data_IF_145056123165
#
_entry.id   IF_145056123165
#
_cell.length_a   1.000
_cell.length_b   1.000
_cell.length_c   1.000
_cell.angle_alpha   90.00
_cell.angle_beta   90.00
_cell.angle_gamma   90.00
#
_symmetry.space_group_name_H-M   'P 1'
#
loop_
_entity.id
_entity.type
_entity.pdbx_description
1 polymer ?
#
# COMPACT_ATOMS: atom_id res chain seq x y z
N UNK A 1 -10.73 -7.03 -5.45
CA UNK A 1 -9.97 -6.23 -6.23
C UNK A 1 -8.32 -6.96 -6.70
N UNK A 2 -7.64 -7.04 -5.02
CA UNK A 2 -6.68 -8.12 -4.98
C UNK A 2 -6.34 -9.46 -5.46
N UNK A 3 -7.87 -10.28 -5.31
CA UNK A 3 -7.51 -11.57 -6.12
C UNK A 3 -7.66 -11.70 -7.27
N UNK A 4 -7.94 -10.24 -8.04
CA UNK A 4 -8.43 -10.36 -9.66
C UNK A 4 -6.92 -10.65 -10.69
N UNK A 5 -5.78 -10.00 -9.46
CA UNK A 5 -4.68 -10.25 -9.97
C UNK A 5 -4.04 -11.29 -10.13
N UNK A 6 -4.03 -12.84 -8.91
CA UNK A 6 -4.08 -14.19 -8.40
C UNK A 6 -4.71 -14.97 -9.92
N UNK A 7 -5.72 -14.35 -9.79
CA UNK A 7 -7.01 -15.02 -10.56
C UNK A 7 -6.22 -15.15 -12.31
N UNK A 8 -5.99 -13.86 -13.03
CA UNK A 8 -5.07 -13.68 -13.91
C UNK A 8 -4.00 -13.83 -13.91
N UNK A 9 -3.07 -14.11 -13.29
CA UNK A 9 -2.08 -14.93 -13.09
C UNK A 9 -2.04 -16.39 -13.30
N UNK A 10 -3.35 -17.34 -12.57
CA UNK A 10 -3.23 -18.55 -12.72
C UNK A 10 -4.27 -19.19 -13.97
N UNK A 11 -4.60 -17.96 -14.49
CA UNK A 11 -5.20 -18.78 -15.95
C UNK A 11 -4.47 -18.56 -17.00
N UNK A 12 -3.34 -16.85 -17.05
CA UNK A 12 -2.24 -17.01 -17.87
C UNK A 12 -1.64 -18.31 -17.62
N UNK A 13 -1.26 -18.69 -16.66
CA UNK A 13 -0.12 -20.32 -16.56
C UNK A 13 -0.97 -21.44 -17.01
N UNK A 14 -1.91 -21.59 -16.71
CA UNK A 14 -3.05 -22.50 -16.88
C UNK A 14 -3.26 -22.84 -18.71
N UNK A 15 -3.29 -21.67 -19.42
CA UNK A 15 -3.23 -21.21 -20.87
C UNK A 15 -1.46 -22.08 -21.32
N UNK A 16 -0.86 -21.87 -20.97
CA UNK A 16 1.05 -22.13 -21.02
C UNK A 16 1.15 -23.55 -20.75
N UNK A 17 0.47 -24.18 -19.98
CA UNK A 17 0.71 -24.93 -19.01
C UNK A 17 -0.68 -26.08 -18.72
N UNK A 18 -0.81 -26.40 -19.91
CA UNK A 18 -2.49 -27.12 -18.69
C UNK A 18 -2.18 -28.53 -17.67
N UNK A 19 -1.21 -29.17 -18.30
CA UNK A 19 -0.87 -30.50 -16.87
C UNK A 19 -0.33 -30.10 -16.21
N UNK A 20 0.04 -28.59 -15.36
CA UNK A 20 0.01 -28.15 -14.47
C UNK A 20 -1.39 -27.68 -13.76
N UNK A 21 -2.37 -27.72 -14.19
CA UNK A 21 -3.63 -26.76 -14.32
C UNK A 21 -4.02 -27.03 -13.03
N UNK A 22 -4.22 -28.24 -11.94
CA UNK A 22 -4.79 -28.54 -10.63
C UNK A 22 -3.98 -27.97 -9.99
N UNK A 23 -2.58 -27.93 -10.02
CA UNK A 23 -1.27 -27.12 -9.05
C UNK A 23 -1.69 -25.67 -9.04
N UNK A 24 -1.82 -24.93 -10.48
CA UNK A 24 -2.38 -23.56 -9.98
C UNK A 24 -3.65 -22.92 -9.78
N UNK A 25 -4.48 -23.91 -9.89
CA UNK A 25 -5.88 -23.68 -9.07
C UNK A 25 -5.87 -23.62 -7.59
N UNK A 26 -4.97 -25.16 -7.35
CA UNK A 26 -4.76 -25.39 -5.46
C UNK A 26 -3.76 -24.06 -5.03
N UNK A 27 -2.97 -23.62 -6.04
CA UNK A 27 -2.74 -22.63 -5.30
C UNK A 27 -2.59 -21.47 -4.94
N UNK A 28 -3.06 -21.18 -6.54
CA UNK A 28 -4.12 -19.87 -6.06
C UNK A 28 -5.03 -19.79 -5.43
N UNK A 29 -6.08 -20.55 -4.91
CA UNK A 29 -6.81 -21.19 -3.62
C UNK A 29 -6.06 -20.29 -2.56
N UNK A 30 -5.40 -20.88 -2.23
CA UNK A 30 -4.11 -20.77 -1.01
C UNK A 30 -4.09 -19.49 -0.58
N UNK A 31 -3.58 -19.11 -1.78
CA UNK A 31 -2.74 -17.93 -1.85
C UNK A 31 -3.64 -16.76 -1.67
N UNK A 32 -5.28 -16.69 -2.22
CA UNK A 32 -6.24 -15.87 -2.00
C UNK A 32 -6.52 -16.12 -0.41
N UNK A 33 -6.82 -17.20 -0.13
CA UNK A 33 -7.55 -17.30 1.61
C UNK A 33 -6.25 -16.38 2.45
N UNK A 34 -5.01 -16.76 1.98
CA UNK A 34 -3.84 -15.93 2.49
C UNK A 34 -4.27 -14.47 2.52
N UNK A 35 -4.56 -14.17 1.32
CA UNK A 35 -4.60 -12.43 0.94
C UNK A 35 -5.96 -12.36 1.66
N UNK A 36 -7.06 -13.13 2.39
CA UNK A 36 -8.26 -12.63 2.36
C UNK A 36 -7.93 -12.59 4.19
N UNK A 37 -7.27 -13.24 4.54
CA UNK A 37 -6.71 -13.20 5.73
C UNK A 37 -6.13 -12.02 6.09
N UNK A 38 -5.19 -11.45 5.18
CA UNK A 38 -4.39 -10.45 5.57
C UNK A 38 -4.90 -9.12 5.75
N UNK A 39 -6.05 -9.08 4.80
CA UNK A 39 -6.79 -8.11 4.70
C UNK A 39 -7.74 -7.93 6.29
N UNK A 40 -8.45 -8.97 6.78
CA UNK A 40 -8.72 -8.69 7.61
C UNK A 40 -7.99 -8.64 8.55
N UNK A 41 -6.73 -9.04 8.68
CA UNK A 41 -5.90 -8.44 10.11
C UNK A 41 -5.64 -7.19 9.98
N UNK A 42 -5.44 -6.76 8.22
CA UNK A 42 -5.22 -5.56 8.70
C UNK A 42 -6.14 -4.21 8.62
N UNK A 43 -7.26 -4.43 8.69
CA UNK A 43 -8.43 -4.16 8.32
C UNK A 43 -8.87 -3.77 10.21
N UNK A 44 -8.75 -5.13 10.93
CA UNK A 44 -8.59 -4.73 12.14
C UNK A 44 -7.58 -3.98 13.26
N UNK A 45 -6.46 -4.18 12.73
CA UNK A 45 -5.51 -3.78 13.21
C UNK A 45 -5.71 -2.04 13.24
N UNK A 46 -5.98 -1.58 12.02
CA UNK A 46 -5.96 0.04 11.29
C UNK A 46 -7.91 0.46 11.85
N UNK A 47 -8.54 -0.42 12.48
CA UNK A 47 -9.89 -0.08 13.13
C UNK A 47 -9.43 0.76 14.31
N UNK A 48 -8.60 0.41 15.37
CA UNK A 48 -8.37 1.14 16.63
C UNK A 48 -7.33 2.23 16.58
N UNK A 49 -6.60 2.76 14.87
CA UNK A 49 -5.67 3.82 14.40
C UNK A 49 -6.43 4.70 14.40
N UNK A 50 -5.99 5.73 15.33
CA UNK A 50 -6.63 6.94 15.53
C UNK A 50 -6.07 8.07 14.61
N UNK A 51 -4.93 7.70 13.89
CA UNK A 51 -3.72 8.53 13.04
C UNK A 51 -3.74 7.63 11.73
N UNK A 52 -4.65 8.84 11.09
CA UNK A 52 -4.75 8.07 9.46
C UNK A 52 -4.04 9.05 8.21
N UNK A 53 -2.79 9.43 8.57
CA UNK A 53 -2.23 10.18 8.31
C UNK A 53 -1.02 9.34 7.89
N UNK A 54 -0.30 9.75 6.96
CA UNK A 54 1.48 8.85 7.44
C UNK A 54 2.30 9.52 6.08
N UNK A 55 3.48 9.44 5.87
CA UNK A 55 4.44 10.29 4.81
C UNK A 55 4.76 8.76 4.15
N UNK A 56 5.21 9.46 2.83
CA UNK A 56 6.29 8.15 2.76
C UNK A 56 7.27 8.78 1.75
N UNK A 57 8.02 8.42 0.70
CA UNK A 57 8.84 9.08 -0.30
C UNK A 57 8.71 8.62 -1.69
N UNK A 58 7.92 7.47 -1.93
CA UNK A 58 7.19 7.36 -2.74
C UNK A 58 5.79 7.13 -2.84
N UNK A 59 5.23 7.45 -3.95
CA UNK A 59 3.70 7.51 -3.89
C UNK A 59 2.97 5.92 -4.48
N UNK A 60 3.92 5.42 -3.59
CA UNK A 60 3.46 3.73 -3.81
C UNK A 60 2.26 2.67 -2.79
N UNK A 61 1.74 3.62 -2.35
CA UNK A 61 0.63 3.44 -1.21
C UNK A 61 -1.06 3.56 -1.50
N UNK A 62 -1.05 4.53 -2.50
CA UNK A 62 -2.40 4.80 -2.79
C UNK A 62 -3.61 4.26 -2.35
N UNK A 63 -3.16 2.91 -3.08
CA UNK A 63 -4.49 1.82 -3.19
C UNK A 63 -4.40 1.67 -2.04
N UNK A 64 -3.02 1.06 -0.95
CA UNK A 64 -3.45 0.54 0.36
C UNK A 64 -4.21 1.46 1.16
N UNK A 65 -3.78 3.22 0.65
CA UNK A 65 -4.15 3.98 2.28
C UNK A 65 -5.74 4.12 1.76
N UNK A 66 -6.34 4.50 0.42
CA UNK A 66 -7.92 4.61 0.02
C UNK A 66 -8.41 3.05 0.62
N UNK A 67 -7.78 1.83 0.57
CA UNK A 67 -8.57 0.36 0.92
C UNK A 67 -8.49 0.43 2.25
N UNK A 68 -7.99 1.00 3.30
CA UNK A 68 -7.83 0.76 4.30
C UNK A 68 -7.93 2.65 5.43
N UNK A 69 -8.68 3.33 4.70
CA UNK A 69 -9.22 4.32 5.05
C UNK A 69 -7.74 5.10 5.70
N UNK A 70 -7.28 5.19 5.23
CA UNK A 70 -5.44 6.52 5.90
C UNK A 70 -5.37 7.37 4.21
N UNK A 71 -4.97 8.22 4.86
CA UNK A 71 -4.49 9.14 4.06
C UNK A 71 -2.82 9.53 3.94
N UNK A 72 -2.45 9.40 2.45
CA UNK A 72 -0.51 8.94 2.26
C UNK A 72 -0.30 10.55 1.70
N UNK A 73 0.62 10.94 2.16
CA UNK A 73 1.90 12.09 2.04
C UNK A 73 2.40 11.70 1.26
N UNK A 74 3.44 12.08 0.14
CA UNK A 74 4.62 11.73 -0.58
C UNK A 74 5.17 12.74 -0.56
N UNK A 75 6.88 12.44 -0.82
CA UNK A 75 7.36 13.08 -0.82
C UNK A 75 8.80 13.70 -2.08
N UNK A 76 7.67 13.32 -2.94
CA UNK A 76 8.18 13.03 -4.34
C UNK A 76 9.83 13.58 -5.55
N UNK A 77 10.49 14.60 -3.94
CA UNK A 77 11.61 15.41 -4.46
C UNK A 77 12.55 14.83 -3.41
N UNK A 78 12.71 14.00 -2.80
CA UNK A 78 13.90 13.43 -1.88
C UNK A 78 13.83 11.94 -2.55
N UNK A 79 15.45 11.73 -3.40
CA UNK A 79 15.66 10.58 -3.00
C UNK A 79 16.39 9.94 -1.44
N UNK A 80 16.74 8.60 -1.45
CA UNK A 80 16.51 7.95 -0.04
C UNK A 80 17.88 8.39 0.29
N UNK A 81 18.84 9.14 0.24
CA UNK A 81 19.74 10.13 0.53
C UNK A 81 19.60 11.28 0.70
N UNK A 82 18.47 11.89 -0.15
CA UNK A 82 18.20 13.74 0.43
C UNK A 82 18.15 13.66 1.66
N UNK A 83 18.88 14.78 2.52
CA UNK A 83 19.07 15.27 4.30
C UNK A 83 17.15 15.42 4.11
N UNK A 84 16.41 15.13 5.04
CA UNK A 84 14.97 15.66 5.47
C UNK A 84 15.27 16.55 6.57
N UNK A 85 15.32 17.76 5.95
CA UNK A 85 15.29 18.94 6.90
C UNK A 85 14.06 19.71 6.66
N UNK A 86 13.67 20.31 8.23
CA UNK A 86 11.91 20.75 8.36
C UNK A 86 11.48 21.42 6.80
N UNK A 87 12.31 22.40 6.48
CA UNK A 87 12.20 23.00 4.94
C UNK A 87 11.19 22.11 4.04
N UNK A 88 12.52 21.50 4.48
CA UNK A 88 12.03 20.09 2.63
C UNK A 88 10.62 19.70 3.13
N UNK A 89 10.15 18.94 4.61
CA UNK A 89 9.10 18.47 4.52
C UNK A 89 7.94 19.58 4.09
N UNK A 90 8.73 21.22 4.68
CA UNK A 90 7.16 22.12 4.31
C UNK A 90 7.11 22.08 2.46
N UNK A 91 8.31 21.74 1.37
CA UNK A 91 8.04 22.58 0.62
C UNK A 91 8.17 21.01 -0.64
N UNK A 92 8.62 19.87 0.13
CA UNK A 92 8.22 18.60 -0.82
C UNK A 92 6.85 17.98 -0.68
N UNK A 93 6.08 18.26 0.52
CA UNK A 93 4.41 17.42 0.43
C UNK A 93 3.82 18.34 -0.11
N UNK A 94 3.24 17.98 -1.80
CA UNK A 94 2.00 18.74 -2.55
C UNK A 94 1.11 19.57 -1.10
N UNK A 95 1.86 20.63 -1.09
CA UNK A 95 1.21 21.82 -0.13
C UNK A 95 -0.23 21.73 -0.55
N UNK A 96 -0.85 21.43 -1.42
CA UNK A 96 -2.49 21.84 -1.45
C UNK A 96 -3.27 21.17 -0.65
N UNK A 97 -2.93 19.77 0.00
CA UNK A 97 -3.33 19.05 0.82
C UNK A 97 -2.90 19.16 2.71
N UNK A 98 -1.89 19.46 2.77
CA UNK A 98 -1.08 19.69 4.03
C UNK A 98 -1.38 20.81 4.66
N UNK A 99 -1.83 21.22 4.12
CA UNK A 99 -2.05 23.27 4.78
C UNK A 99 -3.11 23.72 5.83
N UNK A 100 -4.07 22.16 5.99
CA UNK A 100 -5.03 22.62 6.92
C UNK A 100 -5.21 22.21 8.34
N UNK A 101 -3.77 21.16 8.43
CA UNK A 101 -3.58 20.52 9.66
C UNK A 101 -2.55 20.51 10.42
N UNK A 102 -2.49 21.02 11.82
CA UNK A 102 -1.61 21.55 12.28
C UNK A 102 -0.87 20.56 12.79
N UNK A 103 0.68 20.59 12.33
CA UNK A 103 1.61 19.97 13.54
C UNK A 103 1.48 18.51 14.01
N UNK A 104 0.99 17.81 13.82
CA UNK A 104 1.42 16.36 14.32
C UNK A 104 2.01 14.97 13.28
N UNK A 105 3.03 15.51 12.93
CA UNK A 105 3.63 14.15 11.65
C UNK A 105 4.23 13.24 12.69
N UNK A 106 3.18 11.73 12.67
CA UNK A 106 2.75 10.81 13.44
C UNK A 106 3.96 9.43 13.34
N UNK A 107 4.52 9.46 11.71
CA UNK A 107 5.55 8.32 11.74
C UNK A 107 6.03 8.86 10.45
N UNK A 108 6.93 8.73 10.03
CA UNK A 108 7.99 8.42 8.55
C UNK A 108 7.88 7.20 8.28
N UNK A 109 7.75 6.82 6.73
CA UNK A 109 7.77 5.16 6.56
C UNK A 109 9.02 5.09 5.73
N UNK A 110 9.94 4.68 4.95
CA UNK A 110 10.93 4.30 4.36
C UNK A 110 11.14 2.79 3.68
N UNK A 111 10.76 2.55 2.58
CA UNK A 111 10.78 1.58 1.81
C UNK A 111 11.37 1.66 0.27
#
# INVERSE_FOLDING_TARGET
>A
MINCLVENIRDGLIAIDPNNRDKYLSNAKNFSDQLDSLDRTIRTDLQSCKKKDFISFHNSFSYFAKRYGLNQYSISNAGPEAEITPKRLTEGIDTEQFTKEQYRISRLFYV
#
